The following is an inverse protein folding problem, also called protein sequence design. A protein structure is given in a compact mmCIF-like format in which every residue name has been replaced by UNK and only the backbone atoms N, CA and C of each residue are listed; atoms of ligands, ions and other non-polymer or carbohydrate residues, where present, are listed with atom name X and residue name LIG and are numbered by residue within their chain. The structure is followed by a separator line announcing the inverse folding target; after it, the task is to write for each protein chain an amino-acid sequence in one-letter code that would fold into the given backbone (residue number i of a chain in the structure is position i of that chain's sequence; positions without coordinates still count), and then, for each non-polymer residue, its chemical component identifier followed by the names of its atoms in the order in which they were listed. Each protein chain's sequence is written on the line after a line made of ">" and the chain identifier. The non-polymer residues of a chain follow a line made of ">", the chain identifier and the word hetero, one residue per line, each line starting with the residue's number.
data_IF_779586803139
#
_entry.id   IF_779586803139
#
_cell.length_a   1.000
_cell.length_b   1.000
_cell.length_c   1.000
_cell.angle_alpha   90.00
_cell.angle_beta   90.00
_cell.angle_gamma   90.00
#
_symmetry.space_group_name_H-M   'P 1'
#
loop_
_entity.id
_entity.type
_entity.pdbx_description
1 polymer ?
#
# COMPACT_ATOMS: atom_id res chain seq x y z
N UNK A 1 15.43 -2.59 -6.71
CA UNK A 1 14.72 -2.77 -5.18
C UNK A 1 14.01 -1.28 -5.01
N UNK A 2 14.61 -0.44 -4.27
CA UNK A 2 14.18 1.14 -4.36
C UNK A 2 13.46 1.93 -4.73
N UNK A 3 13.79 1.85 -6.13
CA UNK A 3 13.02 2.36 -7.63
C UNK A 3 11.63 2.04 -7.51
N UNK A 4 11.34 0.45 -7.04
CA UNK A 4 9.40 -0.29 -7.14
C UNK A 4 8.98 0.44 -6.06
N UNK A 5 9.56 0.37 -5.00
CA UNK A 5 8.84 0.85 -3.51
C UNK A 5 8.56 2.11 -3.86
N UNK A 6 9.34 2.90 -4.16
CA UNK A 6 8.98 4.62 -4.45
C UNK A 6 8.09 4.58 -5.84
N UNK A 7 7.95 4.00 -6.50
CA UNK A 7 6.74 3.67 -7.34
C UNK A 7 5.01 3.15 -7.01
N UNK A 8 5.76 2.18 -5.71
CA UNK A 8 4.11 1.83 -5.19
C UNK A 8 3.83 2.91 -4.24
N UNK A 9 4.64 3.58 -3.34
CA UNK A 9 4.51 4.78 -2.45
C UNK A 9 3.49 5.91 -3.10
N UNK A 10 4.28 5.98 -3.99
CA UNK A 10 3.83 7.16 -5.28
C UNK A 10 2.22 7.16 -5.63
N UNK A 11 2.34 5.75 -6.32
CA UNK A 11 0.97 4.84 -6.22
C UNK A 11 0.05 5.04 -5.28
N UNK A 12 0.32 4.70 -4.01
CA UNK A 12 -0.49 4.37 -2.79
C UNK A 12 -0.96 5.71 -2.25
N UNK A 13 0.19 6.76 -2.14
CA UNK A 13 0.20 8.26 -1.43
C UNK A 13 -0.74 8.86 -1.93
N UNK A 14 -0.72 9.04 -3.26
CA UNK A 14 -2.06 9.85 -4.22
C UNK A 14 -3.35 8.95 -3.63
N UNK A 15 -3.67 7.79 -3.44
CA UNK A 15 -4.68 7.19 -3.31
C UNK A 15 -5.26 7.48 -1.72
N UNK A 16 -4.32 7.02 -1.38
CA UNK A 16 -4.99 7.15 0.08
C UNK A 16 -4.81 8.45 0.55
N UNK A 17 -4.13 9.57 0.19
CA UNK A 17 -4.25 11.07 0.89
C UNK A 17 -5.84 11.61 -0.13
N UNK A 18 -6.40 11.00 -1.03
CA UNK A 18 -7.77 11.27 -1.11
C UNK A 18 -8.58 10.80 -0.19
N UNK A 19 -8.75 9.75 0.43
CA UNK A 19 -9.26 9.20 1.14
C UNK A 19 -8.70 9.48 2.75
N UNK A 20 -7.99 10.53 2.85
CA UNK A 20 -7.56 11.38 4.52
C UNK A 20 -6.57 10.52 5.21
N UNK A 21 -5.73 9.46 4.24
CA UNK A 21 -5.07 8.65 4.86
C UNK A 21 -3.39 9.42 4.65
N UNK A 22 -2.72 9.36 5.56
CA UNK A 22 -1.28 9.64 4.77
C UNK A 22 -0.20 8.14 4.91
N UNK A 23 0.30 8.28 3.82
CA UNK A 23 1.20 7.07 3.57
C UNK A 23 2.50 6.80 4.72
N UNK A 24 2.58 6.28 5.61
CA UNK A 24 3.46 6.38 6.45
C UNK A 24 5.46 5.71 6.13
N UNK A 25 4.64 4.13 5.69
CA UNK A 25 5.87 3.24 5.30
C UNK A 25 5.87 2.42 3.99
N UNK A 26 6.65 2.08 3.35
CA UNK A 26 6.01 0.94 2.26
C UNK A 26 6.93 -0.16 2.06
N UNK A 27 7.09 -1.45 2.67
CA UNK A 27 8.39 -2.51 2.38
C UNK A 27 8.10 -3.24 1.95
N UNK A 28 8.72 -4.20 1.23
CA UNK A 28 8.54 -5.36 0.34
C UNK A 28 9.50 -6.49 0.99
N UNK A 29 9.26 -7.58 2.03
CA UNK A 29 9.40 -8.45 2.40
C UNK A 29 10.06 -9.68 1.98
N UNK A 30 10.73 -10.72 2.53
CA UNK A 30 10.63 -12.36 1.89
C UNK A 30 11.07 -12.19 0.18
N UNK A 31 11.21 -13.48 0.00
CA UNK A 31 11.15 -13.77 -1.49
C UNK A 31 10.42 -14.96 -2.05
N UNK A 32 10.51 -14.41 -3.68
CA UNK A 32 9.61 -16.03 -4.67
C UNK A 32 8.04 -15.95 -3.92
N UNK A 33 7.42 -17.29 -3.47
CA UNK A 33 6.49 -17.07 -3.44
C UNK A 33 6.00 -16.75 -1.87
N UNK A 34 6.85 -16.63 -1.05
CA UNK A 34 6.66 -16.02 0.44
C UNK A 34 7.11 -14.44 0.78
N UNK A 35 6.88 -13.64 -0.14
CA UNK A 35 6.88 -12.44 -0.15
C UNK A 35 5.92 -11.82 0.54
N UNK A 36 5.99 -10.49 0.99
CA UNK A 36 4.69 -9.88 2.24
C UNK A 36 5.10 -8.39 1.74
N UNK A 37 4.02 -7.74 1.27
CA UNK A 37 4.04 -6.48 1.26
C UNK A 37 3.34 -5.82 2.19
N UNK A 38 3.85 -4.92 3.31
CA UNK A 38 3.37 -4.01 4.43
C UNK A 38 3.27 -2.66 4.08
N UNK A 39 2.32 -1.85 4.39
CA UNK A 39 1.42 -0.39 3.97
C UNK A 39 1.66 -0.36 5.58
N UNK A 40 2.14 0.72 5.80
CA UNK A 40 1.95 1.50 7.15
C UNK A 40 0.93 2.77 6.54
N UNK A 41 -0.20 3.18 7.19
CA UNK A 41 -0.85 4.36 7.29
C UNK A 41 -1.24 5.11 8.26
N UNK A 42 -1.06 6.25 8.45
CA UNK A 42 -1.61 7.10 9.27
C UNK A 42 -2.98 8.19 9.11
N UNK A 43 -3.87 8.83 9.75
CA UNK A 43 -4.98 9.24 10.00
C UNK A 43 -4.88 10.06 10.95
N UNK A 44 -5.16 11.36 10.77
CA UNK A 44 -5.33 12.64 12.11
C UNK A 44 -6.86 11.93 12.75
N UNK A 45 -6.99 12.06 14.04
CA UNK A 45 -8.21 10.83 14.47
C UNK A 45 -8.26 9.71 15.05
N UNK A 46 -6.94 8.98 14.79
CA UNK A 46 -6.66 7.85 14.87
C UNK A 46 -7.21 6.76 13.64
N UNK A 47 -6.52 5.48 13.60
CA UNK A 47 -6.82 4.65 12.83
C UNK A 47 -7.68 3.47 13.55
N UNK A 48 -8.90 2.91 12.93
CA UNK A 48 -9.81 2.50 13.65
C UNK A 48 -10.22 0.77 12.82
N UNK A 49 -11.16 0.32 12.64
CA UNK A 49 -11.06 -0.68 12.00
C UNK A 49 -11.23 -0.52 10.51
N UNK A 50 -12.37 0.11 10.76
CA UNK A 50 -13.17 0.88 9.01
C UNK A 50 -12.08 1.71 8.55
N UNK A 51 -11.36 2.26 9.19
CA UNK A 51 -10.35 2.83 8.15
C UNK A 51 -9.22 1.94 8.11
N UNK A 52 -8.84 0.59 8.65
CA UNK A 52 -8.00 0.09 8.25
C UNK A 52 -8.89 -1.06 7.15
N UNK A 53 -9.97 -0.95 7.09
CA UNK A 53 -10.57 -2.04 5.52
C UNK A 53 -11.10 -0.65 4.74
N UNK A 54 -11.44 0.57 4.74
CA UNK A 54 -11.22 1.16 3.62
C UNK A 54 -9.91 1.79 2.48
N UNK A 55 -8.89 1.58 3.70
CA UNK A 55 -7.44 1.62 3.07
C UNK A 55 -7.07 0.52 2.18
N UNK A 56 -7.07 -0.83 3.29
CA UNK A 56 -6.96 -2.34 2.48
C UNK A 56 -7.67 -2.17 0.58
N UNK A 57 -9.03 -2.03 1.22
CA UNK A 57 -9.80 -1.85 -0.25
C UNK A 57 -8.87 -1.18 -1.65
N UNK A 58 -8.83 0.42 -0.71
CA UNK A 58 -7.91 1.25 -1.69
C UNK A 58 -6.83 1.08 -2.46
N UNK A 59 -5.91 0.51 -1.76
CA UNK A 59 -4.74 -0.58 -1.64
C UNK A 59 -5.12 -1.62 -2.66
N UNK A 60 -5.61 -2.19 -2.09
CA UNK A 60 -6.00 -3.80 -3.32
C UNK A 60 -6.39 -3.02 -5.07
N UNK A 61 -7.18 -2.02 -4.96
CA UNK A 61 -7.77 -1.24 -6.58
C UNK A 61 -6.39 -0.64 -7.33
N UNK A 62 -5.71 -0.36 -6.29
CA UNK A 62 -4.30 0.18 -7.25
C UNK A 62 -3.33 -0.62 -7.75
N UNK A 63 -3.27 -2.11 -6.56
CA UNK A 63 -1.94 -3.13 -6.70
C UNK A 63 -2.86 -4.32 -8.36
N UNK A 64 -4.58 -4.12 -8.47
CA UNK A 64 -4.37 -4.87 -9.42
C UNK A 64 -4.70 -4.04 -10.29
N UNK A 65 -5.52 -3.04 -10.51
CA UNK A 65 -4.86 -2.08 -11.81
C UNK A 65 -3.53 -1.99 -12.17
N UNK A 66 -2.52 -1.86 -11.52
CA UNK A 66 -1.05 -2.04 -11.75
C UNK A 66 -0.35 -3.06 -11.42
N UNK A 67 -0.46 -4.20 -11.93
CA UNK A 67 -0.03 -5.69 -11.46
C UNK A 67 1.57 -5.14 -11.59
N UNK A 68 1.82 -4.21 -12.09
CA UNK A 68 3.50 -4.18 -12.31
C UNK A 68 4.26 -3.33 -11.52
N UNK A 69 3.44 -3.01 -10.53
CA UNK A 69 3.86 -2.21 -9.05
C UNK A 69 4.45 -3.36 -8.09
N UNK A 70 3.89 -4.51 -8.43
CA UNK A 70 4.11 -5.77 -7.38
C UNK A 70 3.86 -7.02 -8.36
N UNK A 71 4.79 -7.73 -9.29
CA UNK A 71 4.69 -8.81 -9.29
C UNK A 71 4.68 -10.36 -9.19
N UNK A 72 3.58 -10.67 -9.33
CA UNK A 72 3.08 -12.04 -8.33
C UNK A 72 2.97 -12.15 -7.19
N UNK A 73 2.68 -13.27 -6.63
CA UNK A 73 2.79 -13.64 -5.44
C UNK A 73 3.27 -12.66 -4.16
N UNK A 74 2.26 -11.74 -2.86
CA UNK A 74 2.80 -11.35 -1.88
C UNK A 74 2.02 -11.21 -0.71
#
# INVERSE_FOLDING_TARGET
>A
MTERIEAVERALSAVLARRGYELFDVTLTGQGKSRVLRVAIDREGGVDLDAITDATEAVSEVLDLEESLVPGPY
#
